data_IF_270080309186
#
_entry.id   IF_270080309186
#
_cell.length_a   1.000
_cell.length_b   1.000
_cell.length_c   1.000
_cell.angle_alpha   90.00
_cell.angle_beta   90.00
_cell.angle_gamma   90.00
#
_symmetry.space_group_name_H-M   'P 1'
#
loop_
_entity.id
_entity.type
_entity.pdbx_description
1 polymer ?
#
# COMPACT_ATOMS: atom_id res chain seq x y z
N UNK A 1 -15.74 19.59 19.76
CA UNK A 1 -15.32 18.10 19.37
C UNK A 1 -16.96 17.01 20.14
N UNK A 2 -17.71 16.46 19.09
CA UNK A 2 -18.88 16.03 19.75
C UNK A 2 -18.34 14.66 19.90
N UNK A 3 -19.40 13.21 20.47
CA UNK A 3 -19.06 12.12 20.54
C UNK A 3 -19.30 11.59 19.07
N UNK A 4 -19.27 11.99 18.26
CA UNK A 4 -19.52 11.24 16.90
C UNK A 4 -18.25 12.01 16.20
N UNK A 5 -17.59 12.98 16.18
CA UNK A 5 -16.44 13.53 15.51
C UNK A 5 -15.30 12.29 15.97
N UNK A 6 -15.63 12.13 17.24
CA UNK A 6 -14.31 10.83 18.06
C UNK A 6 -14.98 9.42 17.00
N UNK A 7 -16.09 9.18 16.94
CA UNK A 7 -16.48 8.13 16.46
C UNK A 7 -15.95 7.72 14.95
N UNK A 8 -16.02 9.20 14.57
CA UNK A 8 -15.76 8.95 13.22
C UNK A 8 -14.30 9.38 12.93
N UNK A 9 -13.81 9.96 13.58
CA UNK A 9 -11.61 10.29 13.82
C UNK A 9 -11.05 8.50 13.45
N UNK A 10 -11.89 7.85 14.92
CA UNK A 10 -11.15 6.70 15.04
C UNK A 10 -11.95 5.65 13.75
N UNK A 11 -13.03 5.47 13.27
CA UNK A 11 -13.36 4.98 11.78
C UNK A 11 -12.34 5.12 10.74
N UNK A 12 -12.28 6.57 10.52
CA UNK A 12 -11.05 7.23 9.82
C UNK A 12 -9.53 6.28 9.83
N UNK A 13 -9.06 6.72 10.87
CA UNK A 13 -7.79 5.75 11.47
C UNK A 13 -7.82 4.71 11.15
N UNK A 14 -8.79 3.58 11.62
CA UNK A 14 -9.25 2.30 11.33
C UNK A 14 -9.11 1.89 9.58
N UNK A 15 -9.29 2.87 9.13
CA UNK A 15 -9.65 2.49 7.52
C UNK A 15 -8.12 2.80 6.80
N UNK A 16 -7.81 4.04 7.27
CA UNK A 16 -6.34 4.29 6.92
C UNK A 16 -5.77 3.16 7.22
N UNK A 17 -5.50 2.69 8.08
CA UNK A 17 -4.80 1.50 8.75
C UNK A 17 -4.60 0.41 7.52
N UNK A 18 -6.11 -0.15 7.47
CA UNK A 18 -5.95 -0.99 6.73
C UNK A 18 -5.98 -0.99 5.49
N UNK A 19 -5.82 0.27 4.58
CA UNK A 19 -5.32 0.79 3.40
C UNK A 19 -4.07 0.75 3.07
N UNK A 20 -2.99 1.32 4.04
CA UNK A 20 -1.31 1.20 4.62
C UNK A 20 -1.33 -0.19 4.32
N UNK A 21 -2.06 -1.20 5.00
CA UNK A 21 -1.68 -2.82 5.32
C UNK A 21 -1.76 -3.28 3.76
N UNK A 22 -3.64 -3.15 2.86
CA UNK A 22 -3.56 -3.18 1.84
C UNK A 22 -2.44 -2.69 0.62
N UNK A 23 -1.86 -1.90 0.81
CA UNK A 23 -0.79 -1.29 -0.15
C UNK A 23 0.61 -1.81 0.21
N UNK A 24 1.06 -2.61 1.24
CA UNK A 24 2.36 -3.31 2.11
C UNK A 24 2.16 -4.47 0.88
N UNK A 25 1.01 -5.40 1.50
CA UNK A 25 0.89 -6.12 0.51
C UNK A 25 0.93 -6.19 -0.89
N UNK A 26 0.28 -5.08 -1.49
CA UNK A 26 0.20 -5.35 -3.09
C UNK A 26 1.90 -4.89 -3.17
N UNK A 27 2.50 -4.35 -2.69
CA UNK A 27 3.75 -3.80 -2.91
C UNK A 27 4.74 -5.28 -2.86
N UNK A 28 4.52 -6.09 -1.95
CA UNK A 28 5.51 -7.03 -1.67
C UNK A 28 4.51 -8.21 -2.98
N UNK A 29 3.81 -8.14 -3.50
CA UNK A 29 3.14 -9.37 -4.58
C UNK A 29 3.70 -8.61 -5.67
N UNK A 30 3.50 -7.22 -6.01
CA UNK A 30 4.61 -6.81 -7.67
C UNK A 30 6.07 -7.03 -7.20
N UNK A 31 6.43 -7.43 -6.18
CA UNK A 31 8.16 -7.41 -5.93
C UNK A 31 8.70 -9.41 -6.46
N UNK A 32 7.02 -9.60 -5.70
CA UNK A 32 7.29 -11.70 -6.35
C UNK A 32 7.01 -11.44 -7.66
N UNK A 33 6.08 -10.64 -8.43
CA UNK A 33 5.88 -10.45 -9.77
C UNK A 33 7.13 -10.32 -10.34
N UNK A 34 7.84 -9.07 -9.99
CA UNK A 34 8.91 -8.72 -10.36
C UNK A 34 10.37 -9.64 -10.64
N UNK A 35 10.22 -10.55 -9.81
CA UNK A 35 11.16 -11.62 -9.50
C UNK A 35 10.92 -13.61 -10.30
N UNK A 36 9.49 -13.28 -10.28
CA UNK A 36 9.14 -14.40 -11.65
C UNK A 36 9.65 -13.75 -12.95
N UNK A 37 9.94 -14.84 -13.69
CA UNK A 37 10.70 -14.85 -15.44
C UNK A 37 9.83 -13.55 -16.14
N UNK A 38 9.89 -12.17 -15.50
CA UNK A 38 9.21 -11.34 -16.64
C UNK A 38 10.43 -10.34 -17.34
N UNK A 39 9.93 -9.97 -18.27
CA UNK A 39 10.72 -8.93 -19.26
C UNK A 39 11.45 -7.95 -18.25
N UNK A 40 12.73 -7.66 -18.45
CA UNK A 40 12.79 -6.68 -18.02
C UNK A 40 12.61 -5.44 -17.35
N UNK A 41 11.78 -4.86 -18.70
CA UNK A 41 11.31 -3.82 -18.86
C UNK A 41 9.64 -3.84 -17.87
N UNK A 42 8.97 -4.80 -17.76
CA UNK A 42 7.47 -5.34 -16.99
C UNK A 42 8.47 -5.26 -15.55
N UNK A 43 9.34 -6.00 -14.99
CA UNK A 43 10.51 -5.99 -13.79
C UNK A 43 10.67 -4.56 -13.25
N UNK A 44 11.30 -3.87 -14.33
CA UNK A 44 11.35 -2.23 -13.49
C UNK A 44 10.01 -1.59 -13.25
N UNK A 45 9.12 -2.03 -14.05
CA UNK A 45 8.23 -0.81 -13.66
C UNK A 45 6.77 -1.31 -12.49
N UNK A 46 7.20 -2.91 -12.39
CA UNK A 46 6.59 -3.28 -11.23
C UNK A 46 7.51 -2.67 -9.83
N UNK A 47 8.76 -2.94 -9.71
CA UNK A 47 9.41 -2.58 -8.92
C UNK A 47 9.42 -0.86 -8.49
N UNK A 48 9.26 -0.15 -9.39
CA UNK A 48 8.29 1.50 -9.37
C UNK A 48 7.17 1.27 -8.75
N UNK A 49 6.64 0.47 -8.87
CA UNK A 49 5.18 0.98 -8.41
C UNK A 49 4.82 0.11 -7.14
N UNK A 50 5.63 -0.94 -6.90
CA UNK A 50 5.91 -1.95 -5.63
C UNK A 50 6.60 -0.49 -4.51
N UNK A 51 7.66 0.19 -4.66
CA UNK A 51 8.09 1.45 -4.25
C UNK A 51 7.57 2.50 -4.14
N UNK A 52 6.40 2.67 -4.47
CA UNK A 52 5.65 4.05 -4.72
C UNK A 52 4.36 3.48 -3.38
N UNK A 53 4.21 2.25 -3.71
CA UNK A 53 3.11 1.54 -2.75
C UNK A 53 3.64 1.47 -1.42
N UNK A 54 4.69 1.12 -1.17
CA UNK A 54 5.65 1.07 0.18
C UNK A 54 5.46 2.67 0.63
N UNK A 55 5.59 3.21 0.29
CA UNK A 55 6.21 5.17 0.48
C UNK A 55 4.48 5.24 0.74
N UNK A 56 3.53 5.00 0.00
CA UNK A 56 2.23 5.42 0.53
C UNK A 56 1.72 4.70 1.56
N UNK A 57 2.16 3.62 1.85
CA UNK A 57 2.09 2.79 3.02
C UNK A 57 2.13 3.46 4.62
N UNK A 58 3.80 3.60 4.92
CA UNK A 58 4.85 4.43 5.12
C UNK A 58 3.95 5.98 5.48
N UNK A 59 3.52 6.71 4.96
CA UNK A 59 3.38 8.19 4.96
C UNK A 59 2.01 8.42 5.61
#
# INVERSE_FOLDING_TARGET
MTDQDRHDAKNLEAQNHILKKQLSKTADQLDELAESDCDPDEKKKSERTAKRSRKMADS
#
